data_IF_074857009496
#
_entry.id   IF_074857009496
#
_cell.length_a   1.000
_cell.length_b   1.000
_cell.length_c   1.000
_cell.angle_alpha   90.00
_cell.angle_beta   90.00
_cell.angle_gamma   90.00
#
_symmetry.space_group_name_H-M   'P 1'
#
loop_
_entity.id
_entity.type
_entity.pdbx_description
1 polymer ?
#
# COMPACT_ATOMS: atom_id res chain seq x y z
N UNK A 1 -27.91 -6.26 11.19
CA UNK A 1 -27.02 -6.14 10.40
C UNK A 1 -26.42 -4.47 9.91
N UNK A 2 -26.39 -3.10 9.56
CA UNK A 2 -26.32 -2.48 9.25
C UNK A 2 -24.89 -2.10 10.45
N UNK A 3 -25.75 -2.39 12.11
CA UNK A 3 -24.43 -1.72 13.01
C UNK A 3 -23.39 -2.96 12.81
N UNK A 4 -23.26 -4.31 12.43
CA UNK A 4 -22.40 -4.79 12.21
C UNK A 4 -21.60 -4.72 11.03
N UNK A 5 -22.40 -4.16 10.15
CA UNK A 5 -21.36 -3.43 8.60
C UNK A 5 -21.25 -2.16 9.33
N UNK A 6 -20.58 -1.78 10.51
CA UNK A 6 -20.81 -0.23 10.39
C UNK A 6 -20.87 0.63 9.15
N UNK A 7 -21.99 0.39 8.94
CA UNK A 7 -22.73 1.59 7.60
C UNK A 7 -24.04 2.38 8.12
N UNK A 8 -23.90 3.69 7.29
CA UNK A 8 -24.88 4.44 7.88
C UNK A 8 -26.02 4.64 6.62
N UNK A 9 -26.66 4.88 6.35
CA UNK A 9 -28.01 5.43 5.50
C UNK A 9 -27.11 6.81 4.66
N UNK A 10 -26.82 6.06 2.99
CA UNK A 10 -25.98 6.80 2.21
C UNK A 10 -24.83 6.29 1.54
N UNK A 11 -24.32 5.33 3.35
CA UNK A 11 -22.92 5.00 2.19
C UNK A 11 -22.82 3.88 1.71
N UNK A 12 -21.26 4.21 1.07
CA UNK A 12 -21.19 2.96 -0.20
C UNK A 12 -20.42 1.77 0.02
N UNK A 13 -20.98 0.63 -0.47
CA UNK A 13 -20.62 -0.64 0.00
C UNK A 13 -19.80 -1.54 -1.77
N UNK A 14 -19.31 -1.95 -1.28
CA UNK A 14 -18.88 -3.14 -2.26
C UNK A 14 -20.08 -4.50 -2.11
N UNK A 15 -20.85 -5.09 -3.02
CA UNK A 15 -21.25 -6.34 -2.98
C UNK A 15 -20.88 -7.53 -4.09
N UNK A 16 -21.03 -8.55 -3.87
CA UNK A 16 -20.23 -9.45 -4.94
C UNK A 16 -21.47 -10.44 -4.66
N UNK A 17 -21.92 -11.29 -5.48
CA UNK A 17 -22.53 -13.00 -5.46
C UNK A 17 -21.41 -14.06 -5.64
N UNK A 18 -21.14 -14.67 -4.58
CA UNK A 18 -20.68 -16.07 -4.57
C UNK A 18 -21.03 -16.80 -3.99
N UNK A 19 -21.27 -17.93 -4.90
CA UNK A 19 -21.64 -19.49 -4.58
C UNK A 19 -23.74 -19.27 -4.51
N UNK A 20 -24.09 -18.19 -4.87
CA UNK A 20 -25.49 -18.02 -4.40
C UNK A 20 -26.03 -16.93 -3.17
N UNK A 21 -24.83 -16.50 -2.79
CA UNK A 21 -24.68 -15.70 -1.56
C UNK A 21 -24.24 -14.52 -1.52
N UNK A 22 -25.46 -13.31 -1.46
CA UNK A 22 -25.31 -11.86 -1.60
C UNK A 22 -24.10 -11.76 -0.29
N UNK A 23 -22.85 -11.44 -0.59
CA UNK A 23 -22.07 -10.64 0.27
C UNK A 23 -21.44 -9.61 0.54
N UNK A 24 -21.90 -8.37 1.26
CA UNK A 24 -21.51 -7.22 0.85
C UNK A 24 -20.68 -6.75 2.08
N UNK A 25 -19.68 -6.25 2.18
CA UNK A 25 -18.59 -5.79 2.29
C UNK A 25 -18.53 -3.71 2.43
N UNK A 26 -18.24 -3.47 3.90
CA UNK A 26 -18.29 -2.10 4.14
C UNK A 26 -16.17 -2.17 4.46
N UNK A 27 -15.89 -0.62 3.75
CA UNK A 27 -14.54 -0.38 3.88
C UNK A 27 -14.48 -0.35 5.00
N UNK A 28 -14.86 0.26 6.20
CA UNK A 28 -14.53 -0.19 7.25
C UNK A 28 -14.32 -0.97 8.25
N UNK A 29 -15.27 -2.47 7.90
CA UNK A 29 -14.95 -3.79 8.32
C UNK A 29 -14.23 -4.36 7.23
N UNK A 30 -13.68 -3.90 6.27
CA UNK A 30 -12.54 -4.50 5.47
C UNK A 30 -11.07 -3.99 5.92
N UNK A 31 -11.08 -2.91 6.38
CA UNK A 31 -9.89 -2.03 6.60
C UNK A 31 -9.46 -3.00 7.81
N UNK A 32 -10.92 -3.28 9.15
CA UNK A 32 -10.80 -3.54 10.09
C UNK A 32 -10.09 -5.23 9.99
N UNK A 33 -10.61 -5.70 9.52
CA UNK A 33 -9.81 -7.28 8.67
C UNK A 33 -8.28 -7.10 8.67
N UNK A 34 -8.17 -6.10 7.54
CA UNK A 34 -6.85 -6.12 6.68
C UNK A 34 -5.80 -5.75 8.32
N UNK A 35 -6.36 -5.29 9.01
CA UNK A 35 -4.97 -4.25 10.42
C UNK A 35 -5.53 -5.36 11.04
N UNK A 36 -6.67 -6.64 11.32
CA UNK A 36 -6.23 -7.35 12.34
C UNK A 36 -5.22 -8.86 11.57
N UNK A 37 -5.33 -8.83 10.61
CA UNK A 37 -4.52 -9.84 9.96
C UNK A 37 -2.82 -9.34 10.06
N UNK A 38 -3.13 -8.10 9.41
CA UNK A 38 -1.39 -7.36 9.71
C UNK A 38 -0.92 -7.71 11.71
N UNK A 39 -1.78 -7.25 12.05
CA UNK A 39 -1.38 -7.24 13.64
C UNK A 39 -1.04 -8.78 14.24
N UNK A 40 -1.57 -9.80 13.72
CA UNK A 40 -1.54 -10.90 13.58
C UNK A 40 -0.05 -11.69 12.75
N UNK A 41 0.01 -10.89 11.56
CA UNK A 41 1.81 -11.08 11.00
C UNK A 41 2.61 -10.25 12.04
N UNK A 42 2.21 -9.23 12.23
CA UNK A 42 3.42 -8.42 13.18
C UNK A 42 3.96 -9.57 14.00
N UNK A 43 3.06 -9.80 15.46
CA UNK A 43 3.16 -10.75 16.71
C UNK A 43 3.70 -11.88 15.95
N UNK A 44 3.69 -12.53 15.03
CA UNK A 44 4.24 -13.66 14.50
C UNK A 44 6.17 -13.83 13.54
N UNK A 45 5.89 -12.16 13.53
CA UNK A 45 7.59 -12.25 13.31
C UNK A 45 8.12 -10.63 13.39
N UNK A 46 8.07 -10.76 15.15
CA UNK A 46 8.68 -9.70 15.74
C UNK A 46 9.90 -8.93 14.94
N UNK A 47 10.78 -7.71 14.78
CA UNK A 47 11.20 -7.20 14.49
C UNK A 47 11.27 -7.05 12.53
N UNK A 48 10.70 -7.39 12.46
CA UNK A 48 10.51 -7.67 10.64
C UNK A 48 9.39 -6.98 10.79
N UNK A 49 10.13 -5.34 9.44
CA UNK A 49 9.62 -4.44 8.81
C UNK A 49 9.16 -4.68 7.59
N UNK A 50 8.10 -5.14 6.75
CA UNK A 50 7.98 -4.89 5.70
C UNK A 50 8.02 -3.88 4.86
N UNK A 51 7.39 -3.04 5.71
CA UNK A 51 7.27 -1.49 4.80
C UNK A 51 8.65 -0.79 5.06
N UNK A 52 10.00 -1.43 5.95
CA UNK A 52 11.16 -0.47 5.89
C UNK A 52 11.92 -1.17 4.92
N UNK A 53 11.90 -2.27 4.98
CA UNK A 53 12.08 -3.59 3.38
C UNK A 53 11.81 -2.17 2.01
N UNK A 54 10.55 -2.47 1.49
CA UNK A 54 10.14 -1.94 0.71
C UNK A 54 10.35 -0.31 0.67
N UNK A 55 10.64 0.66 1.41
CA UNK A 55 11.18 1.98 1.45
C UNK A 55 12.71 1.91 0.99
N UNK A 56 13.42 1.13 1.70
CA UNK A 56 14.52 0.90 1.62
C UNK A 56 15.13 0.46 -0.27
N UNK A 57 14.06 -0.33 -0.50
CA UNK A 57 14.61 -0.77 -1.89
C UNK A 57 13.66 0.41 -2.81
N UNK A 58 12.95 1.24 -2.36
CA UNK A 58 12.70 2.06 -3.48
C UNK A 58 13.43 3.39 -3.17
N UNK A 59 14.04 4.18 -2.47
CA UNK A 59 14.98 4.76 -2.40
C UNK A 59 16.27 4.43 -2.96
N UNK A 60 16.84 3.00 -2.97
CA UNK A 60 17.69 2.31 -3.78
C UNK A 60 17.39 2.91 -5.21
N UNK A 61 16.60 2.42 -5.32
CA UNK A 61 15.86 2.54 -6.88
C UNK A 61 16.01 4.01 -7.36
N UNK A 62 15.53 5.07 -6.38
CA UNK A 62 15.36 6.11 -6.93
C UNK A 62 16.63 6.48 -7.13
N UNK A 63 17.76 6.22 -5.97
CA UNK A 63 18.99 6.83 -6.66
C UNK A 63 19.61 6.07 -7.88
N UNK A 64 19.11 5.02 -8.18
CA UNK A 64 19.73 4.70 -9.43
C UNK A 64 18.89 5.14 -10.90
N UNK A 65 18.14 5.86 -10.97
CA UNK A 65 17.23 6.15 -11.41
C UNK A 65 17.81 7.39 -11.66
N UNK A 66 18.34 8.50 -10.43
CA UNK A 66 18.92 9.65 -10.85
C UNK A 66 20.07 9.83 -11.02
N UNK A 67 21.70 8.51 -11.09
CA UNK A 67 22.40 8.23 -11.33
C UNK A 67 22.33 8.31 -12.61
N UNK A 68 21.62 7.41 -13.15
CA UNK A 68 21.31 7.07 -14.62
C UNK A 68 21.11 8.47 -15.64
N UNK A 69 19.90 9.11 -14.90
CA UNK A 69 19.14 10.63 -15.62
C UNK A 69 20.37 11.31 -15.65
N UNK A 70 21.43 11.37 -14.70
CA UNK A 70 22.39 12.61 -14.64
C UNK A 70 23.58 11.82 -14.93
N UNK A 71 24.11 10.79 -15.67
CA UNK A 71 25.02 10.34 -16.40
C UNK A 71 24.57 10.87 -17.79
N UNK A 72 23.52 10.61 -18.10
CA UNK A 72 22.78 10.86 -19.97
C UNK A 72 23.14 12.38 -19.78
N UNK A 73 22.32 13.14 -18.77
CA UNK A 73 22.82 14.33 -18.77
C UNK A 73 23.99 15.35 -19.00
N UNK A 74 25.06 15.06 -18.13
CA UNK A 74 26.51 14.74 -18.31
C UNK A 74 27.10 14.60 -19.74
N UNK A 75 26.28 13.25 -20.20
CA UNK A 75 26.66 13.07 -21.67
C UNK A 75 26.55 13.69 -22.73
N UNK A 76 25.28 14.55 -22.44
CA UNK A 76 24.60 15.71 -23.47
C UNK A 76 24.54 17.03 -23.16
N UNK A 77 26.16 17.43 -21.97
CA UNK A 77 26.00 18.41 -21.73
C UNK A 77 24.87 19.46 -20.78
N UNK A 78 24.48 19.17 -20.34
CA UNK A 78 23.32 19.49 -19.19
C UNK A 78 23.91 19.26 -17.77
N UNK A 79 23.50 20.07 -16.99
CA UNK A 79 23.49 19.69 -15.44
C UNK A 79 22.91 19.13 -14.85
N UNK A 80 23.20 18.04 -13.86
CA UNK A 80 22.93 17.48 -13.24
C UNK A 80 21.76 17.54 -12.26
N UNK A 81 20.38 16.40 -11.95
CA UNK A 81 19.73 16.80 -11.14
C UNK A 81 19.88 16.93 -9.50
N UNK A 82 19.50 17.64 -8.84
CA UNK A 82 19.79 17.86 -7.63
C UNK A 82 18.81 17.02 -6.71
N UNK A 83 19.87 16.19 -5.83
CA UNK A 83 19.13 15.32 -4.64
C UNK A 83 18.07 15.96 -3.69
N UNK A 84 16.73 15.41 -3.65
CA UNK A 84 16.06 15.69 -3.23
C UNK A 84 16.34 15.70 -1.52
#
# INVERSE_FOLDING_TARGET
>A
MRAAMMVKPGDTVTAEVVDGELRIYSRAVVLAQIAAEAAKFKAAHPGVSLVDELIADRREEARKELEEANAWRKAHGLPPFEPE
#
